data_IF_336205668095
#
_entry.id   IF_336205668095
#
_cell.length_a   1.000
_cell.length_b   1.000
_cell.length_c   1.000
_cell.angle_alpha   90.00
_cell.angle_beta   90.00
_cell.angle_gamma   90.00
#
_symmetry.space_group_name_H-M   'P 1'
#
loop_
_entity.id
_entity.type
_entity.pdbx_description
1 polymer ?
#
# COMPACT_ATOMS: atom_id res chain seq x y z
N UNK A 1 -0.52 17.87 -43.88
CA UNK A 1 -1.13 19.00 -43.42
C UNK A 1 -2.07 17.95 -42.76
N UNK A 2 -2.72 16.59 -43.29
CA UNK A 2 -3.44 16.19 -42.44
C UNK A 2 -3.21 15.26 -41.15
N UNK A 3 -1.75 14.88 -41.25
CA UNK A 3 -1.00 14.79 -39.90
C UNK A 3 -1.18 15.74 -38.73
N UNK A 4 -1.02 17.27 -39.29
CA UNK A 4 -0.65 17.54 -37.95
C UNK A 4 -2.37 17.96 -37.41
N UNK A 5 -3.37 17.82 -38.18
CA UNK A 5 -4.93 18.12 -37.40
C UNK A 5 -5.40 17.29 -36.84
N UNK A 6 -4.56 15.85 -37.09
CA UNK A 6 -5.06 14.67 -36.73
C UNK A 6 -4.27 14.53 -34.68
N UNK A 7 -2.86 15.34 -35.20
CA UNK A 7 -1.97 15.57 -33.79
C UNK A 7 -2.81 16.64 -32.77
N UNK A 8 -2.90 17.98 -33.43
CA UNK A 8 -3.62 18.76 -32.79
C UNK A 8 -5.23 18.53 -32.21
N UNK A 9 -5.82 17.62 -32.80
CA UNK A 9 -7.35 17.32 -32.54
C UNK A 9 -6.76 16.31 -31.47
N UNK A 10 -6.02 15.16 -31.54
CA UNK A 10 -5.63 14.47 -29.92
C UNK A 10 -5.03 14.95 -28.92
N UNK A 11 -3.83 15.95 -28.88
CA UNK A 11 -4.36 17.14 -28.23
C UNK A 11 -5.21 17.71 -27.51
N UNK A 12 -6.21 18.59 -28.38
CA UNK A 12 -6.85 19.09 -27.63
C UNK A 12 -8.13 18.05 -27.06
N UNK A 13 -8.22 16.55 -27.60
CA UNK A 13 -8.68 15.83 -26.75
C UNK A 13 -8.60 15.37 -25.68
N UNK A 14 -7.13 15.12 -25.32
CA UNK A 14 -6.48 14.67 -24.33
C UNK A 14 -6.46 15.84 -23.35
N UNK A 15 -6.39 17.13 -23.43
CA UNK A 15 -6.79 18.30 -22.78
C UNK A 15 -7.61 18.23 -21.75
N UNK A 16 -8.84 17.62 -22.42
CA UNK A 16 -9.96 17.02 -21.40
C UNK A 16 -10.09 15.90 -19.93
N UNK A 17 -9.01 15.40 -20.12
CA UNK A 17 -8.55 13.95 -19.33
C UNK A 17 -7.67 15.07 -18.18
N UNK A 18 -7.29 14.82 -16.88
CA UNK A 18 -6.73 15.00 -15.91
C UNK A 18 -5.29 14.44 -16.26
N UNK A 19 -4.55 15.55 -15.96
CA UNK A 19 -3.01 14.16 -16.18
C UNK A 19 -2.79 12.84 -15.33
N UNK A 20 -2.82 11.94 -15.55
CA UNK A 20 -2.94 10.67 -15.18
C UNK A 20 -1.63 9.78 -15.13
N UNK A 21 -0.35 10.72 -15.56
CA UNK A 21 0.94 9.91 -16.01
C UNK A 21 1.75 10.76 -14.42
N UNK A 22 1.75 9.90 -13.75
CA UNK A 22 2.11 9.75 -12.30
C UNK A 22 3.37 8.37 -12.09
N UNK A 23 3.51 8.01 -11.15
CA UNK A 23 4.75 6.94 -10.85
C UNK A 23 4.49 5.53 -11.55
N UNK A 24 3.24 5.86 -11.60
CA UNK A 24 2.19 4.12 -12.43
C UNK A 24 3.30 4.14 -13.78
N UNK A 25 3.30 5.43 -14.36
CA UNK A 25 3.85 5.54 -16.04
C UNK A 25 5.23 5.67 -16.17
N UNK A 26 5.51 6.22 -15.43
CA UNK A 26 7.05 6.65 -15.50
C UNK A 26 8.40 6.05 -15.98
N UNK A 27 7.90 4.61 -16.14
CA UNK A 27 8.74 4.10 -16.90
C UNK A 27 8.60 3.70 -18.59
N UNK A 28 9.73 3.22 -19.37
CA UNK A 28 9.13 2.64 -20.48
C UNK A 28 9.35 1.72 -20.35
N UNK A 29 8.02 0.62 -20.74
CA UNK A 29 7.28 -0.40 -20.51
C UNK A 29 6.91 -1.03 -22.20
N UNK A 30 7.68 -1.85 -22.91
CA UNK A 30 7.18 -2.36 -24.30
C UNK A 30 5.70 -3.09 -24.49
N UNK A 31 5.04 -2.36 -25.12
CA UNK A 31 3.78 -2.74 -25.29
C UNK A 31 3.46 -3.36 -26.46
N UNK A 32 2.98 -4.80 -25.98
CA UNK A 32 2.71 -5.41 -27.05
C UNK A 32 2.02 -4.82 -28.36
N UNK A 33 1.67 -5.39 -29.31
CA UNK A 33 0.52 -5.22 -30.00
C UNK A 33 -0.73 -5.94 -29.75
N UNK A 34 -1.88 -5.43 -29.88
CA UNK A 34 -3.10 -6.39 -29.35
C UNK A 34 -3.60 -6.19 -30.67
N UNK A 35 -4.27 -7.36 -30.62
CA UNK A 35 -5.64 -7.98 -31.77
C UNK A 35 -7.01 -6.99 -31.64
N UNK A 36 -7.57 -6.38 -32.58
CA UNK A 36 -8.76 -6.19 -32.55
C UNK A 36 -9.67 -6.46 -31.51
N UNK A 37 -9.92 -7.64 -31.11
CA UNK A 37 -10.58 -8.27 -30.08
C UNK A 37 -10.27 -8.35 -28.77
N UNK A 38 -9.06 -8.37 -28.54
CA UNK A 38 -8.51 -7.76 -27.00
C UNK A 38 -8.64 -6.38 -26.95
N UNK A 39 -8.61 -5.18 -28.30
CA UNK A 39 -9.49 -4.18 -27.61
C UNK A 39 -10.31 -3.96 -27.39
N UNK A 40 -11.44 -4.47 -27.77
CA UNK A 40 -12.67 -4.36 -28.17
C UNK A 40 -13.62 -4.65 -26.30
N UNK A 41 -12.22 -6.02 -25.91
CA UNK A 41 -12.53 -6.46 -24.64
C UNK A 41 -12.33 -5.75 -23.63
N UNK A 42 -11.03 -4.89 -24.07
CA UNK A 42 -10.15 -4.15 -22.99
C UNK A 42 -11.45 -3.26 -22.40
N UNK A 43 -11.88 -2.34 -23.82
CA UNK A 43 -12.75 -1.04 -23.50
C UNK A 43 -14.25 -1.47 -23.52
N UNK A 44 -14.89 -2.51 -23.78
CA UNK A 44 -16.00 -2.68 -23.66
C UNK A 44 -16.23 -3.48 -22.39
N UNK A 45 -15.32 -4.51 -22.29
CA UNK A 45 -15.70 -5.20 -20.70
C UNK A 45 -15.11 -4.68 -19.89
N UNK A 46 -13.75 -4.58 -19.78
CA UNK A 46 -13.20 -4.98 -18.64
C UNK A 46 -12.98 -3.13 -18.11
N UNK A 47 -13.04 -2.24 -19.32
CA UNK A 47 -13.07 -0.91 -18.66
C UNK A 47 -14.60 -0.05 -18.48
N UNK A 48 -15.78 -0.42 -19.65
CA UNK A 48 -17.23 -0.17 -19.29
C UNK A 48 -17.66 -0.84 -18.65
N UNK A 49 -17.31 -2.58 -18.22
CA UNK A 49 -18.33 -3.69 -18.13
C UNK A 49 -18.03 -3.53 -17.11
N UNK A 50 -16.79 -3.56 -16.04
CA UNK A 50 -17.02 -3.72 -14.94
C UNK A 50 -16.51 -2.62 -13.89
N UNK A 51 -17.37 -2.92 -12.52
CA UNK A 51 -17.53 -1.81 -11.53
C UNK A 51 -15.80 -2.04 -10.91
N UNK A 52 -15.25 -1.24 -11.47
CA UNK A 52 -13.46 -1.65 -10.30
C UNK A 52 -13.75 -1.05 -8.56
N UNK A 53 -14.67 -0.29 -8.50
CA UNK A 53 -14.64 0.12 -7.07
C UNK A 53 -15.10 -0.96 -5.94
N UNK A 54 -15.74 -1.52 -6.95
CA UNK A 54 -16.13 -3.07 -6.18
C UNK A 54 -15.26 -4.02 -5.89
N UNK A 55 -14.11 -4.19 -6.53
CA UNK A 55 -13.46 -5.15 -6.50
C UNK A 55 -11.99 -5.04 -5.18
N UNK A 56 -11.70 -5.63 -4.77
CA UNK A 56 -10.95 -5.58 -3.63
C UNK A 56 -9.18 -5.68 -4.11
N UNK A 57 -8.44 -4.67 -3.60
CA UNK A 57 -7.13 -4.45 -4.15
C UNK A 57 -6.28 -5.94 -3.81
N UNK A 58 -6.30 -6.05 -2.79
CA UNK A 58 -5.76 -7.57 -2.32
C UNK A 58 -6.29 -8.75 -3.32
N UNK A 59 -7.25 -8.74 -4.30
CA UNK A 59 -7.89 -9.89 -5.62
C UNK A 59 -6.71 -9.54 -6.66
N UNK A 60 -6.09 -8.81 -6.71
CA UNK A 60 -4.79 -8.64 -7.61
C UNK A 60 -4.04 -9.20 -7.24
N UNK A 61 -3.63 -9.90 -6.26
CA UNK A 61 -2.20 -10.43 -5.66
C UNK A 61 -2.47 -11.82 -6.10
N UNK A 62 -4.04 -12.28 -6.11
CA UNK A 62 -4.64 -13.67 -5.83
C UNK A 62 -4.70 -14.05 -7.49
N UNK A 63 -5.48 -13.32 -8.12
CA UNK A 63 -5.55 -13.19 -9.60
C UNK A 63 -4.30 -13.53 -10.71
N UNK A 64 -3.46 -12.82 -10.26
CA UNK A 64 -2.21 -12.52 -10.71
C UNK A 64 -1.67 -14.00 -10.57
N UNK A 65 -1.53 -14.15 -8.97
CA UNK A 65 -0.85 -15.66 -8.25
C UNK A 65 -1.68 -16.89 -9.09
N UNK A 66 -2.51 -16.15 -9.86
CA UNK A 66 -3.43 -17.84 -10.41
C UNK A 66 -2.45 -18.22 -11.85
N UNK A 67 -2.44 -16.67 -12.67
CA UNK A 67 -2.12 -16.56 -13.96
C UNK A 67 -0.33 -16.95 -14.08
N UNK A 68 0.08 -17.24 -12.71
CA UNK A 68 1.97 -17.60 -13.09
C UNK A 68 1.59 -18.98 -13.41
N UNK A 69 2.91 -19.51 -13.75
CA UNK A 69 3.28 -20.78 -13.98
C UNK A 69 3.49 -21.93 -12.51
N UNK A 70 2.74 -22.83 -12.28
CA UNK A 70 2.82 -23.64 -10.89
C UNK A 70 4.43 -23.54 -10.29
N UNK A 71 5.25 -24.15 -11.64
CA UNK A 71 6.45 -24.05 -11.52
C UNK A 71 7.27 -22.76 -11.01
N UNK A 72 7.01 -21.96 -11.62
CA UNK A 72 7.58 -20.40 -11.38
C UNK A 72 6.56 -19.82 -9.54
N UNK A 73 5.69 -20.25 -9.73
CA UNK A 73 5.09 -20.05 -8.48
C UNK A 73 5.76 -20.66 -6.84
N UNK A 74 6.13 -21.78 -7.32
CA UNK A 74 6.90 -22.98 -6.52
C UNK A 74 8.43 -22.41 -6.15
N UNK A 75 8.84 -22.02 -7.15
CA UNK A 75 9.88 -21.52 -7.04
C UNK A 75 10.39 -19.92 -6.65
N UNK A 76 9.12 -19.38 -6.44
CA UNK A 76 9.50 -17.81 -6.07
C UNK A 76 9.07 -17.98 -4.49
N UNK A 77 8.33 -18.52 -4.03
CA UNK A 77 7.82 -19.31 -2.85
C UNK A 77 6.37 -18.07 -2.83
N UNK A 78 5.80 -17.55 -3.95
CA UNK A 78 4.73 -16.93 -3.83
C UNK A 78 3.54 -16.96 -3.50
N UNK A 79 3.09 -17.03 -2.32
CA UNK A 79 1.86 -17.61 -1.65
C UNK A 79 0.71 -16.21 -1.50
N UNK A 80 -0.36 -15.85 -2.12
CA UNK A 80 -1.42 -15.14 -1.61
C UNK A 80 -1.62 -14.94 -0.10
N UNK A 81 -1.26 -14.33 0.19
CA UNK A 81 -1.79 -14.30 1.80
C UNK A 81 -3.41 -13.45 1.39
N UNK A 82 -4.77 -14.39 2.15
CA UNK A 82 -5.30 -13.62 2.42
C UNK A 82 -6.04 -12.44 3.45
N UNK A 83 -6.81 -11.87 3.31
CA UNK A 83 -6.92 -10.62 4.18
C UNK A 83 -7.31 -11.40 5.90
N UNK A 84 -8.31 -12.11 5.67
CA UNK A 84 -8.43 -13.47 7.10
C UNK A 84 -6.71 -13.96 7.97
N UNK A 85 -5.63 -13.78 6.65
CA UNK A 85 -4.73 -14.37 7.41
C UNK A 85 -3.68 -13.10 7.85
N UNK A 86 -3.97 -12.40 7.37
CA UNK A 86 -3.18 -10.64 7.37
C UNK A 86 -3.66 -9.99 8.85
N UNK A 87 -5.25 -10.10 9.39
CA UNK A 87 -5.81 -9.65 10.26
C UNK A 87 -5.24 -10.20 10.91
N UNK A 88 -5.02 -11.67 11.18
CA UNK A 88 -4.14 -12.39 12.92
C UNK A 88 -3.16 -11.88 13.04
N UNK A 89 -2.69 -11.43 12.01
CA UNK A 89 -1.19 -10.68 12.40
C UNK A 89 -1.13 -9.09 12.82
N UNK A 90 -2.02 -7.98 11.54
CA UNK A 90 -2.38 -6.77 12.53
C UNK A 90 -2.91 -6.39 13.44
N UNK A 91 -4.16 -7.22 13.06
CA UNK A 91 -5.00 -7.05 14.77
C UNK A 91 -4.24 -6.51 16.25
N UNK A 92 -3.59 -7.82 16.40
CA UNK A 92 -3.14 -7.69 17.64
C UNK A 92 -2.04 -7.39 17.28
N UNK A 93 -1.19 -7.07 16.69
CA UNK A 93 0.14 -5.97 16.45
C UNK A 93 -0.04 -4.93 16.72
N UNK A 94 -1.27 -3.72 16.19
CA UNK A 94 -1.34 -3.04 16.08
C UNK A 94 -2.65 -2.11 15.92
N UNK A 95 -3.60 -2.93 15.14
CA UNK A 95 -4.75 -2.50 14.59
C UNK A 95 -6.08 -2.03 15.83
N UNK A 96 -6.16 -3.62 16.76
CA UNK A 96 -6.66 -3.81 17.92
C UNK A 96 -6.54 -2.39 18.90
N UNK A 97 -5.28 -1.82 18.96
CA UNK A 97 -5.11 -0.91 20.03
C UNK A 97 -5.39 0.54 19.51
N UNK A 98 -5.05 0.85 18.44
CA UNK A 98 -5.48 2.08 16.94
C UNK A 98 -7.17 2.05 17.13
N UNK A 99 -7.76 0.73 17.31
CA UNK A 99 -9.09 1.30 17.03
C UNK A 99 -9.74 1.57 18.59
N UNK A 100 -9.10 0.83 19.92
CA UNK A 100 -9.30 1.03 21.02
C UNK A 100 -8.95 2.93 21.42
N UNK A 101 -8.16 3.00 20.96
CA UNK A 101 -7.70 4.22 21.26
C UNK A 101 -8.95 5.21 20.39
N UNK A 102 -9.08 5.19 19.26
CA UNK A 102 -10.09 6.26 18.52
C UNK A 102 -11.05 6.03 19.22
N UNK A 103 -12.06 4.46 19.81
CA UNK A 103 -12.89 4.53 20.53
C UNK A 103 -12.94 5.36 21.91
N UNK A 104 -12.05 5.44 22.63
CA UNK A 104 -11.77 5.95 23.66
C UNK A 104 -12.02 7.51 23.35
N UNK A 105 -11.19 7.88 22.12
CA UNK A 105 -11.29 9.57 21.59
C UNK A 105 -12.69 10.22 21.62
N UNK A 106 -13.68 9.11 20.89
CA UNK A 106 -15.23 9.14 19.85
C UNK A 106 -15.69 9.44 21.31
N UNK A 107 -15.55 8.53 22.20
CA UNK A 107 -16.48 8.47 23.69
C UNK A 107 -16.34 9.82 24.40
N UNK A 108 -15.15 10.66 23.98
CA UNK A 108 -15.39 11.85 24.95
C UNK A 108 -16.50 12.79 24.84
N UNK A 109 -16.69 13.33 25.92
CA UNK A 109 -17.43 14.27 25.89
C UNK A 109 -17.71 15.63 24.83
N UNK A 110 -18.91 15.92 24.55
CA UNK A 110 -19.03 16.91 23.59
C UNK A 110 -19.80 18.11 23.32
N UNK A 111 -20.75 17.96 25.25
CA UNK A 111 -22.06 18.86 25.56
C UNK A 111 -21.82 20.39 25.24
N UNK A 112 -20.53 20.19 25.79
CA UNK A 112 -19.65 21.73 25.89
C UNK A 112 -19.00 21.85 24.70
N UNK A 113 -19.02 23.86 24.74
CA UNK A 113 -17.94 24.14 23.43
C UNK A 113 -16.15 23.77 24.12
N UNK A 114 -16.45 23.90 25.42
CA UNK A 114 -14.61 23.14 26.14
C UNK A 114 -14.30 21.56 25.73
N UNK A 115 -15.38 20.80 26.08
CA UNK A 115 -15.57 18.96 25.73
C UNK A 115 -15.15 19.39 24.22
N UNK A 116 -16.28 19.86 23.21
CA UNK A 116 -15.41 19.61 21.94
C UNK A 116 -14.42 20.10 21.55
N UNK A 117 -14.11 20.87 21.59
CA UNK A 117 -12.33 21.34 21.06
C UNK A 117 -11.47 20.92 22.19
N UNK A 118 -11.78 19.87 23.24
CA UNK A 118 -10.92 18.54 23.84
C UNK A 118 -11.14 17.64 22.78
N UNK A 119 -12.25 17.47 22.24
CA UNK A 119 -11.97 15.82 21.41
C UNK A 119 -11.67 16.37 20.33
N UNK A 120 -12.36 17.20 19.68
CA UNK A 120 -11.52 17.79 17.94
C UNK A 120 -9.66 17.56 18.29
N UNK A 121 -9.70 18.24 19.38
CA UNK A 121 -7.84 18.51 19.50
C UNK A 121 -7.53 17.12 19.00
N UNK A 122 -7.70 15.79 20.01
CA UNK A 122 -7.82 14.20 20.35
C UNK A 122 -8.03 13.69 18.65
N UNK A 123 -8.39 13.85 18.41
CA UNK A 123 -8.84 14.00 16.92
C UNK A 123 -7.90 14.05 15.93
N UNK A 124 -7.51 15.35 15.52
CA UNK A 124 -6.86 15.59 15.37
C UNK A 124 -5.09 14.91 15.49
N UNK A 125 -5.27 15.06 16.92
CA UNK A 125 -3.61 14.10 16.91
C UNK A 125 -3.48 13.32 16.66
N UNK A 126 -4.66 11.90 16.65
CA UNK A 126 -4.45 10.30 16.67
C UNK A 126 -4.92 10.24 14.82
N UNK A 127 -5.32 11.44 13.70
CA UNK A 127 -4.89 11.60 12.90
C UNK A 127 -3.69 11.68 12.06
N UNK A 128 -2.58 12.57 12.80
CA UNK A 128 -1.18 12.89 13.33
C UNK A 128 -0.57 11.71 13.57
N UNK A 129 -1.08 10.98 14.41
CA UNK A 129 -0.20 9.40 14.88
C UNK A 129 -0.65 8.69 13.69
N UNK A 130 -1.60 8.34 12.97
CA UNK A 130 -2.39 7.34 11.86
C UNK A 130 -1.03 7.99 10.94
N UNK A 131 -0.63 9.31 9.90
CA UNK A 131 0.18 9.18 9.24
C UNK A 131 1.53 9.14 9.89
N UNK A 132 1.89 9.45 10.96
CA UNK A 132 3.36 9.22 11.40
C UNK A 132 3.77 7.76 11.21
N UNK A 133 3.17 6.76 10.99
CA UNK A 133 3.07 5.12 11.17
C UNK A 133 3.78 4.40 9.62
N UNK A 134 5.09 3.96 9.81
CA UNK A 134 5.16 3.37 9.05
C UNK A 134 5.77 2.30 8.72
N UNK A 135 5.22 1.23 7.94
CA UNK A 135 5.27 0.01 7.71
C UNK A 135 6.22 -0.89 6.75
N UNK A 136 6.83 -1.43 6.92
CA UNK A 136 7.95 -2.35 5.86
C UNK A 136 7.45 -3.89 6.26
N UNK A 137 7.20 -4.27 4.20
CA UNK A 137 7.34 -5.42 4.20
C UNK A 137 8.89 -6.53 3.49
N UNK A 138 9.48 -6.89 4.04
CA UNK A 138 10.86 -6.91 3.41
C UNK A 138 10.84 -8.52 2.23
N UNK A 139 9.22 -8.94 1.94
CA UNK A 139 9.09 -9.76 1.18
C UNK A 139 7.70 -9.39 0.79
N UNK A 140 7.58 -8.31 0.01
CA UNK A 140 6.15 -8.05 0.09
C UNK A 140 5.25 -8.76 -0.90
N UNK A 141 5.90 -9.66 -1.98
CA UNK A 141 4.79 -10.19 -2.95
C UNK A 141 4.25 -9.28 -3.39
N UNK A 142 3.09 -9.24 -3.75
CA UNK A 142 1.99 -8.83 -4.77
C UNK A 142 1.37 -7.54 -3.23
N UNK A 143 2.14 -7.49 -2.33
CA UNK A 143 1.63 -6.37 -1.42
C UNK A 143 0.61 -6.55 -0.69
N UNK A 144 0.33 -7.59 -0.63
CA UNK A 144 -0.81 -7.71 0.33
C UNK A 144 -1.20 -7.17 1.63
N UNK A 145 -0.24 -7.63 2.94
CA UNK A 145 0.07 -6.83 3.61
C UNK A 145 0.15 -5.70 3.67
N UNK A 146 0.95 -4.82 2.37
CA UNK A 146 1.01 -3.56 2.42
C UNK A 146 -0.68 -2.91 2.52
N UNK A 147 -1.13 -3.39 1.55
CA UNK A 147 -2.38 -2.58 0.92
C UNK A 147 -3.73 -3.13 1.96
N UNK A 148 -3.44 -4.10 2.44
CA UNK A 148 -4.91 -4.44 4.01
C UNK A 148 -4.35 -3.61 4.83
N UNK A 149 -3.28 -2.97 4.96
CA UNK A 149 -2.67 -2.21 6.49
C UNK A 149 -3.12 -0.99 6.22
N UNK A 150 -2.28 -0.34 4.44
CA UNK A 150 -3.31 0.86 4.10
C UNK A 150 -4.61 1.25 4.24
N UNK A 151 -5.76 0.03 3.71
CA UNK A 151 -7.15 0.20 3.87
C UNK A 151 -7.50 0.37 5.74
N UNK A 152 -6.71 0.01 6.27
CA UNK A 152 -7.27 -0.30 7.80
C UNK A 152 -7.04 1.46 8.38
N UNK A 153 -5.80 1.51 8.39
CA UNK A 153 -5.87 3.02 8.57
C UNK A 153 -6.33 4.28 8.04
N UNK A 154 -6.46 3.76 6.62
CA UNK A 154 -7.62 5.07 5.83
C UNK A 154 -9.27 5.00 6.25
N UNK A 155 -9.51 3.65 6.64
CA UNK A 155 -10.92 3.49 7.46
C UNK A 155 -10.65 4.54 8.54
N UNK A 156 -9.65 4.14 9.77
CA UNK A 156 -9.38 4.91 10.69
C UNK A 156 -9.29 6.08 10.75
N UNK A 157 -8.94 6.96 9.75
CA UNK A 157 -8.45 7.96 9.46
C UNK A 157 -10.53 8.62 8.90
N UNK A 158 -10.78 7.99 8.18
CA UNK A 158 -12.20 7.92 7.70
C UNK A 158 -13.05 8.66 8.67
N UNK A 159 -13.07 7.70 9.78
CA UNK A 159 -13.98 7.70 11.22
C UNK A 159 -13.82 9.00 11.63
N UNK A 160 -11.86 9.42 11.83
CA UNK A 160 -11.59 11.04 12.62
C UNK A 160 -12.20 11.63 11.54
N UNK A 161 -12.74 11.63 10.15
CA UNK A 161 -12.87 13.20 9.26
C UNK A 161 -14.21 12.98 9.94
N UNK A 162 -15.19 11.56 9.66
CA UNK A 162 -16.83 11.78 10.15
C UNK A 162 -16.89 12.79 11.07
N UNK A 163 -16.54 12.01 12.00
CA UNK A 163 -16.44 13.14 13.51
C UNK A 163 -15.94 14.90 13.40
N UNK A 164 -15.19 14.91 13.23
CA UNK A 164 -14.48 16.54 12.61
C UNK A 164 -15.54 17.11 11.49
N UNK A 165 -16.32 16.26 10.83
CA UNK A 165 -16.97 17.04 9.59
C UNK A 165 -18.62 17.08 10.35
N UNK A 166 -18.74 16.13 11.38
CA UNK A 166 -20.04 16.53 12.34
C UNK A 166 -20.02 17.30 13.26
N UNK A 167 -19.03 17.61 13.39
CA UNK A 167 -18.89 18.63 14.78
C UNK A 167 -19.60 20.26 14.43
N UNK A 168 -19.60 20.00 13.01
CA UNK A 168 -19.20 21.55 12.54
C UNK A 168 -20.71 22.06 11.72
N UNK A 169 -20.97 22.87 11.92
CA UNK A 169 -22.03 24.04 11.13
C UNK A 169 -20.76 24.90 10.37
N UNK A 170 -19.69 24.97 10.46
CA UNK A 170 -19.09 25.87 10.60
C UNK A 170 -17.31 26.00 10.22
N UNK A 171 -16.70 24.45 9.65
CA UNK A 171 -15.69 24.94 9.65
C UNK A 171 -15.44 24.71 8.12
N UNK A 172 -15.48 25.80 6.96
CA UNK A 172 -15.73 25.73 5.73
C UNK A 172 -13.46 25.47 5.86
N UNK A 173 -14.19 23.58 4.71
CA UNK A 173 -12.95 23.42 4.17
C UNK A 173 -13.05 24.24 2.87
N UNK A 174 -13.86 24.75 2.71
CA UNK A 174 -14.16 25.99 1.71
C UNK A 174 -12.51 27.02 1.65
N UNK A 175 -11.93 27.09 2.78
CA UNK A 175 -10.65 28.03 2.53
C UNK A 175 -9.18 26.84 2.22
N UNK A 176 -9.26 25.48 2.73
CA UNK A 176 -8.32 25.11 2.61
C UNK A 176 -7.92 24.19 1.53
N UNK A 177 -6.82 25.03 1.07
CA UNK A 177 -6.51 24.47 -0.02
C UNK A 177 -5.69 22.97 0.21
N UNK A 178 -5.31 22.11 1.27
CA UNK A 178 -5.09 21.11 1.70
C UNK A 178 -6.00 19.81 1.84
N UNK A 179 -5.69 18.73 1.37
CA UNK A 179 -6.59 17.92 1.34
C UNK A 179 -6.60 17.54 2.72
N UNK A 180 -7.73 17.03 3.10
CA UNK A 180 -7.92 16.51 4.58
C UNK A 180 -7.35 15.15 4.97
N UNK A 181 -6.88 14.32 4.02
CA UNK A 181 -6.06 13.11 4.06
C UNK A 181 -4.66 13.38 3.96
N UNK A 182 -4.06 12.45 5.59
CA UNK A 182 -3.08 12.52 6.03
C UNK A 182 -2.31 11.35 5.52
N UNK A 183 -2.99 10.07 5.97
CA UNK A 183 -2.53 8.65 5.65
C UNK A 183 -2.14 8.66 4.22
N UNK A 184 -0.99 8.36 4.01
CA UNK A 184 -0.31 8.32 1.85
C UNK A 184 0.42 7.22 1.99
N UNK A 185 0.42 6.81 0.83
CA UNK A 185 1.36 5.56 0.39
C UNK A 185 2.72 5.78 0.41
N UNK A 186 3.21 6.83 0.66
CA UNK A 186 4.86 7.22 1.71
C UNK A 186 4.92 6.63 2.36
N UNK A 187 3.91 6.05 3.37
CA UNK A 187 4.29 4.83 5.04
C UNK A 187 4.68 3.89 4.64
N UNK A 188 4.55 3.24 3.50
CA UNK A 188 4.46 2.07 2.99
C UNK A 188 5.87 1.48 2.00
N UNK A 189 6.41 0.48 2.85
CA UNK A 189 8.05 0.04 1.95
C UNK A 189 7.63 -1.34 1.98
N UNK A 190 8.37 -2.04 0.57
CA UNK A 190 8.60 -3.24 0.55
C UNK A 190 9.88 -3.39 -0.25
N UNK A 191 10.14 -5.09 0.00
CA UNK A 191 11.37 -5.38 -0.74
C UNK A 191 10.85 -6.12 -1.54
N UNK A 192 11.02 -7.09 -3.13
CA UNK A 192 10.27 -8.10 -3.84
C UNK A 192 11.58 -8.09 -4.57
N UNK A 193 11.49 -9.52 -4.76
CA UNK A 193 12.67 -10.50 -5.99
C UNK A 193 12.36 -10.15 -7.26
N UNK A 194 10.92 -10.45 -7.22
CA UNK A 194 10.21 -10.76 -8.71
C UNK A 194 9.53 -8.84 -9.11
N UNK A 195 10.22 -8.84 -10.43
CA UNK A 195 9.96 -7.51 -11.05
C UNK A 195 8.61 -7.48 -11.04
N UNK A 196 7.80 -8.63 -11.41
CA UNK A 196 6.23 -8.36 -11.91
C UNK A 196 5.55 -8.16 -10.69
N UNK A 197 6.04 -8.96 -9.76
CA UNK A 197 5.08 -8.92 -7.99
C UNK A 197 5.24 -7.52 -7.53
N UNK A 198 6.57 -7.14 -7.83
CA UNK A 198 6.89 -4.96 -7.56
C UNK A 198 5.78 -4.32 -8.22
N UNK A 199 5.39 -4.85 -9.66
CA UNK A 199 4.41 -4.01 -10.13
C UNK A 199 3.12 -3.90 -9.79
N UNK A 200 2.83 -5.59 -9.52
CA UNK A 200 1.55 -5.81 -9.07
C UNK A 200 1.17 -5.50 -7.68
N UNK A 201 2.02 -5.14 -6.69
CA UNK A 201 2.41 -4.58 -5.29
C UNK A 201 1.78 -2.46 -5.55
N UNK A 202 2.50 -2.36 -6.27
CA UNK A 202 2.37 -0.78 -6.53
C UNK A 202 0.98 -0.35 -7.41
N UNK A 203 0.71 -0.88 -8.09
CA UNK A 203 -0.97 -1.15 -8.81
C UNK A 203 -1.76 -1.31 -7.95
N UNK A 204 -1.79 -2.45 -6.62
CA UNK A 204 -3.03 -3.24 -5.97
C UNK A 204 -3.28 -1.48 -5.04
N UNK A 205 -1.11 -1.22 -5.05
CA UNK A 205 -1.72 0.01 -3.66
C UNK A 205 -2.37 1.27 -4.29
N UNK A 206 -2.16 1.72 -5.06
CA UNK A 206 -3.12 2.98 -6.03
C UNK A 206 -4.34 2.84 -6.01
N UNK A 207 -4.72 1.21 -6.20
CA UNK A 207 -6.34 1.01 -6.54
C UNK A 207 -6.85 1.14 -5.08
N UNK A 208 -6.05 0.67 -4.21
CA UNK A 208 -6.58 0.86 -2.72
C UNK A 208 -6.70 2.46 -2.55
N UNK A 209 -5.81 3.32 -2.65
CA UNK A 209 -5.82 4.70 -2.84
C UNK A 209 -7.00 5.41 -3.22
N UNK A 210 -7.22 4.76 -4.75
CA UNK A 210 -8.46 5.48 -5.37
C UNK A 210 -9.61 4.99 -4.61
N UNK A 211 -9.46 3.89 -4.37
CA UNK A 211 -11.06 3.36 -3.28
C UNK A 211 -11.13 3.79 -1.93
N UNK A 212 -9.90 4.10 -1.38
CA UNK A 212 -10.33 5.07 0.27
C UNK A 212 -10.09 6.29 -0.30
N UNK A 213 -9.99 7.39 -1.45
CA UNK A 213 -10.43 8.82 -1.72
C UNK A 213 -11.83 8.55 -2.21
N UNK A 214 -12.26 7.94 -2.63
CA UNK A 214 -13.64 7.96 -3.18
C UNK A 214 -14.53 7.89 -1.63
N UNK A 215 -14.11 6.62 -1.06
CA UNK A 215 -15.03 6.91 0.45
C UNK A 215 -14.41 7.94 1.43
N UNK A 216 -13.55 8.59 1.38
CA UNK A 216 -13.28 9.71 2.11
C UNK A 216 -14.51 11.15 1.50
N UNK A 217 -14.48 11.12 0.15
CA UNK A 217 -15.16 12.42 -0.78
C UNK A 217 -16.53 12.15 -0.34
N UNK A 218 -17.28 10.95 0.16
CA UNK A 218 -18.71 10.80 0.58
C UNK A 218 -18.71 11.79 2.09
N UNK A 219 -17.73 11.33 2.65
CA UNK A 219 -17.48 11.91 4.30
C UNK A 219 -17.19 13.26 4.09
N UNK A 220 -16.70 14.01 3.18
CA UNK A 220 -16.08 15.40 3.49
C UNK A 220 -17.02 16.19 2.62
N UNK A 221 -17.89 15.40 1.46
CA UNK A 221 -18.51 16.18 0.35
C UNK A 221 -17.79 16.88 -0.19
N UNK A 222 -16.12 17.00 -0.79
CA UNK A 222 -15.75 17.41 -1.58
C UNK A 222 -15.08 16.45 -2.19
N UNK A 223 -14.73 17.14 -3.74
CA UNK A 223 -14.13 16.02 -4.90
C UNK A 223 -12.46 16.20 -4.15
N UNK A 224 -11.47 15.02 -3.92
CA UNK A 224 -10.19 15.15 -3.80
C UNK A 224 -9.55 14.33 -5.19
N UNK A 225 -8.78 15.37 -5.32
CA UNK A 225 -7.83 15.17 -6.49
C UNK A 225 -6.90 13.72 -6.64
N UNK A 226 -7.58 12.94 -7.20
CA UNK A 226 -6.89 11.32 -7.21
C UNK A 226 -5.72 11.55 -8.25
N UNK A 227 -5.44 12.42 -9.09
CA UNK A 227 -4.55 12.59 -10.61
C UNK A 227 -4.01 13.64 -10.26
N UNK A 228 -2.88 13.95 -10.25
CA UNK A 228 -2.05 12.79 -10.47
C UNK A 228 -1.50 12.12 -9.71
N UNK A 229 -1.02 10.61 -10.01
CA UNK A 229 -0.74 9.60 -8.15
C UNK A 229 0.54 10.31 -8.21
N UNK A 230 0.78 11.30 -7.45
CA UNK A 230 2.08 11.92 -6.80
C UNK A 230 2.79 10.94 -5.97
N UNK A 231 2.08 10.51 -4.77
CA UNK A 231 2.94 9.46 -3.85
C UNK A 231 2.50 8.25 -4.35
N UNK A 232 3.50 7.28 -3.87
CA UNK A 232 3.61 6.35 -3.96
C UNK A 232 4.53 4.94 -2.94
N UNK A 233 3.97 4.03 -2.12
CA UNK A 233 4.63 3.03 -2.21
C UNK A 233 6.05 2.95 -1.96
N UNK A 234 7.34 2.86 -1.72
CA UNK A 234 8.02 2.74 -1.84
C UNK A 234 8.67 1.01 -1.96
N UNK A 235 7.97 0.06 -2.83
CA UNK A 235 8.70 -0.75 -3.71
C UNK A 235 9.98 -1.23 -4.32
N UNK A 236 11.44 -1.69 -3.37
CA UNK A 236 12.01 -1.89 -4.41
C UNK A 236 12.60 -3.46 -4.75
N UNK A 237 12.98 -3.62 -5.93
CA UNK A 237 12.78 -4.64 -6.88
C UNK A 237 14.35 -5.06 -6.17
N UNK A 238 14.35 -6.12 -5.52
CA UNK A 238 15.57 -6.37 -4.49
C UNK A 238 15.54 -7.80 -3.93
N UNK A 239 16.85 -8.52 -3.64
CA UNK A 239 17.01 -9.86 -2.67
C UNK A 239 17.18 -9.27 -1.30
N UNK A 240 15.67 -9.10 -0.72
CA UNK A 240 15.92 -9.13 0.92
C UNK A 240 16.94 -9.58 1.73
N UNK A 241 17.71 -10.23 1.63
CA UNK A 241 18.57 -10.84 2.41
C UNK A 241 19.95 -10.48 1.79
N UNK A 242 20.26 -9.46 0.68
CA UNK A 242 21.20 -8.78 0.53
C UNK A 242 21.49 -7.72 0.04
N UNK A 243 20.71 -6.97 0.12
CA UNK A 243 20.14 -5.79 0.11
C UNK A 243 20.49 -5.09 1.82
N UNK A 244 20.91 -3.87 2.18
CA UNK A 244 20.69 -3.78 3.45
C UNK A 244 19.23 -3.10 3.46
N UNK A 245 18.77 -2.94 4.35
CA UNK A 245 17.39 -2.63 4.69
C UNK A 245 16.91 -1.25 4.44
N UNK A 246 18.25 -0.69 5.69
CA UNK A 246 18.42 0.68 6.16
C UNK A 246 18.64 1.65 4.44
N UNK A 247 18.80 0.59 3.46
CA UNK A 247 18.73 1.60 1.84
C UNK A 247 17.34 2.09 1.70
N UNK A 248 16.26 1.40 1.89
CA UNK A 248 14.46 1.06 1.49
C UNK A 248 14.29 1.67 2.34
N UNK A 249 14.09 1.66 3.95
CA UNK A 249 13.93 2.80 4.78
C UNK A 249 14.73 2.89 5.99
N UNK A 250 14.69 4.26 6.86
CA UNK A 250 15.89 4.40 7.84
C UNK A 250 15.23 3.46 9.00
N UNK A 251 15.82 2.90 9.64
CA UNK A 251 15.01 2.43 10.79
C UNK A 251 14.74 2.95 12.16
N UNK A 252 15.09 4.10 11.86
CA UNK A 252 14.32 5.46 13.07
C UNK A 252 13.08 5.68 13.09
N UNK A 253 12.65 5.85 11.27
CA UNK A 253 11.88 5.72 10.79
C UNK A 253 10.60 4.50 11.07
N UNK A 254 10.50 3.85 10.51
CA UNK A 254 10.43 2.04 11.06
C UNK A 254 9.30 1.59 12.23
N UNK A 255 7.99 1.39 12.16
CA UNK A 255 7.57 1.56 13.35
C UNK A 255 7.28 0.02 13.30
N UNK A 256 7.07 -0.52 12.12
CA UNK A 256 6.08 -1.76 12.10
C UNK A 256 7.15 -2.82 11.15
N UNK A 257 7.57 -4.06 11.12
CA UNK A 257 8.20 -4.87 10.15
C UNK A 257 6.64 -5.91 10.30
N UNK A 258 5.96 -6.17 9.07
CA UNK A 258 4.78 -6.64 8.63
C UNK A 258 5.38 -7.80 7.29
N UNK A 259 4.79 -8.92 7.13
CA UNK A 259 4.63 -10.07 5.87
C UNK A 259 5.17 -11.64 6.25
N UNK A 260 4.73 -12.08 5.18
CA UNK A 260 5.18 -13.50 5.04
C UNK A 260 5.87 -14.02 4.41
N UNK A 261 6.96 -13.79 4.96
CA UNK A 261 8.90 -14.14 4.19
C UNK A 261 8.41 -15.49 3.68
N UNK A 262 9.11 -16.19 2.39
CA UNK A 262 8.91 -17.17 1.62
C UNK A 262 9.25 -18.55 2.69
N UNK A 263 8.78 -19.69 2.90
CA UNK A 263 8.69 -20.92 3.05
C UNK A 263 9.68 -21.52 2.06
N UNK A 264 10.71 -22.10 2.21
CA UNK A 264 11.23 -22.96 1.02
C UNK A 264 11.56 -24.54 1.12
N UNK A 265 10.59 -25.63 0.67
CA UNK A 265 10.89 -26.90 0.78
C UNK A 265 11.81 -27.34 0.37
N UNK A 266 12.19 -26.91 -1.01
CA UNK A 266 13.62 -27.43 -1.86
C UNK A 266 14.10 -26.18 -2.06
N UNK A 267 15.91 -26.16 -1.42
CA UNK A 267 16.35 -25.65 -1.56
C UNK A 267 17.46 -25.20 -3.24
N UNK A 268 17.06 -24.40 -3.49
CA UNK A 268 18.37 -23.93 -4.64
C UNK A 268 19.72 -23.77 -4.55
N UNK A 269 20.55 -23.79 -4.72
CA UNK A 269 21.86 -23.28 -4.80
C UNK A 269 21.87 -21.94 -4.27
N UNK A 270 21.51 -20.81 -4.99
CA UNK A 270 21.38 -19.76 -4.68
C UNK A 270 20.58 -19.55 -3.42
N UNK A 271 19.19 -20.38 -2.59
CA UNK A 271 18.88 -19.98 -1.77
C UNK A 271 19.61 -20.57 -0.68
N UNK A 272 20.55 -21.82 -0.73
CA UNK A 272 21.87 -22.42 0.07
C UNK A 272 22.99 -21.22 0.33
N UNK A 273 22.98 -20.41 -0.67
CA UNK A 273 23.76 -19.14 -0.71
C UNK A 273 23.70 -17.82 0.10
N UNK A 274 22.53 -17.70 0.23
CA UNK A 274 21.84 -16.78 0.86
C UNK A 274 21.47 -16.87 2.29
N UNK A 275 21.18 -18.34 2.42
CA UNK A 275 21.43 -18.83 4.24
C UNK A 275 22.43 -19.03 4.87
N UNK A 276 23.51 -18.95 3.69
CA UNK A 276 24.54 -19.55 4.21
C UNK A 276 25.47 -17.91 4.99
N UNK A 277 24.67 -16.82 3.82
CA UNK A 277 25.41 -15.39 4.37
C UNK A 277 24.57 -15.14 5.36
N UNK A 278 23.75 -15.57 6.18
CA UNK A 278 23.44 -15.17 7.52
C UNK A 278 23.94 -16.01 8.20
N UNK A 279 23.63 -17.34 8.05
CA UNK A 279 24.12 -18.97 9.55
C UNK A 279 25.33 -19.49 9.28
N UNK A 280 26.40 -19.11 8.17
CA UNK A 280 27.59 -19.73 8.11
C UNK A 280 27.67 -20.83 8.19
N UNK A 281 27.81 -21.56 8.92
CA UNK A 281 28.39 -22.95 9.13
C UNK A 281 27.09 -23.98 9.88
N UNK A 282 26.17 -23.12 10.61
CA UNK A 282 24.80 -23.36 11.03
C UNK A 282 23.61 -23.70 10.00
N UNK A 283 24.06 -22.89 8.59
CA UNK A 283 23.21 -22.59 7.99
C UNK A 283 22.37 -24.06 7.87
N UNK A 284 22.81 -25.28 8.13
CA UNK A 284 21.74 -26.44 7.46
C UNK A 284 21.34 -26.81 8.03
N UNK A 285 20.73 -26.66 9.14
CA UNK A 285 20.49 -26.60 10.73
C UNK A 285 18.96 -25.30 10.83
N UNK A 286 18.93 -24.87 9.96
CA UNK A 286 17.95 -23.66 9.98
C UNK A 286 16.82 -23.54 8.94
N UNK A 287 16.03 -23.22 9.00
CA UNK A 287 15.10 -22.86 8.16
C UNK A 287 15.46 -21.65 7.20
N UNK A 288 14.77 -21.96 5.86
CA UNK A 288 15.52 -20.15 5.22
C UNK A 288 14.52 -19.21 5.39
N UNK A 289 13.61 -19.27 5.74
CA UNK A 289 12.42 -18.24 6.93
C UNK A 289 13.20 -17.35 7.96
N UNK A 290 13.89 -18.12 8.64
CA UNK A 290 14.88 -17.73 9.89
C UNK A 290 15.84 -16.47 9.23
N UNK A 291 15.86 -16.51 8.23
CA UNK A 291 16.96 -15.24 7.39
C UNK A 291 16.35 -13.93 7.79
N UNK A 292 15.14 -13.83 7.37
CA UNK A 292 14.27 -12.86 7.70
C UNK A 292 14.06 -12.59 9.28
N UNK A 293 13.97 -13.33 9.71
CA UNK A 293 13.83 -13.07 11.60
C UNK A 293 15.24 -12.55 11.96
N UNK A 294 16.39 -13.40 11.48
CA UNK A 294 17.93 -12.18 11.81
C UNK A 294 17.95 -11.03 11.01
N UNK A 295 17.41 -11.12 10.05
CA UNK A 295 17.59 -9.65 9.29
C UNK A 295 16.82 -8.80 9.70
N UNK A 296 15.16 -8.59 10.36
CA UNK A 296 14.59 -8.20 11.07
C UNK A 296 15.35 -7.54 11.89
N UNK A 297 16.00 -8.66 12.90
CA UNK A 297 16.24 -8.54 14.15
C UNK A 297 17.91 -7.87 14.28
N UNK A 298 18.67 -7.69 13.10
CA UNK A 298 19.58 -6.47 13.12
C UNK A 298 19.58 -5.28 12.80
N UNK A 299 18.47 -4.91 11.77
CA UNK A 299 17.58 -4.15 11.47
C UNK A 299 17.24 -3.08 12.26
N UNK A 300 16.54 -3.81 13.64
CA UNK A 300 15.65 -3.20 14.27
C UNK A 300 16.82 -2.67 15.66
N UNK A 301 18.06 -3.60 15.76
CA UNK A 301 19.38 -3.06 16.59
C UNK A 301 19.92 -1.70 16.23
N UNK A 302 19.85 -1.40 14.96
CA UNK A 302 20.03 -0.21 14.03
C UNK A 302 19.31 1.31 15.00
N UNK A 303 17.70 0.83 14.81
CA UNK A 303 17.15 1.89 15.83
C UNK A 303 16.68 1.35 17.11
N UNK A 304 17.64 2.07 18.00
CA UNK A 304 18.13 1.95 19.68
C UNK A 304 16.81 2.82 20.54
N UNK A 305 15.94 2.65 19.82
CA UNK A 305 15.05 3.62 19.94
C UNK A 305 13.28 3.00 21.08
N UNK A 306 13.19 1.80 20.17
CA UNK A 306 11.92 0.77 20.03
C UNK A 306 11.60 -0.75 20.36
N UNK A 307 12.11 -0.48 21.49
CA UNK A 307 11.44 -1.71 22.20
C UNK A 307 10.07 -1.98 23.18
#
# INVERSE_FOLDING_TARGET
TRKESSAASDVYKRQKFPYVNGGLFADEVEIPSFTQEIVDLLVDEVSGGTDWSCISPTIFGGVFESTLNPEIRRKGGMHYTSPENIHRVIDPLFLDALEQELDEIVGLPDKTRKEANVREKALVQFQDKLASLCFFDPACGSGNFLTETFMCLRRLENVVLTHLAGGQSSWGFEDVAESPIRVSLNQFHGIEINDFACAVAETALWIAELQANQETEMIVVRSIEDLPLRDKANIVKANALRTPWEEVLDPAECNYIIGNPPFTGKMTPELKADRALWFGKEAGRVDFVACWFLAAAKYMKLSLIHI
#
